data_IF_458062146040
#
_entry.id   IF_458062146040
#
_cell.length_a   1.000
_cell.length_b   1.000
_cell.length_c   1.000
_cell.angle_alpha   90.00
_cell.angle_beta   90.00
_cell.angle_gamma   90.00
#
_symmetry.space_group_name_H-M   'P 1'
#
loop_
_entity.id
_entity.type
_entity.pdbx_description
1 polymer ?
#
# COMPACT_ATOMS: atom_id res chain seq x y z
N UNK A 1 -13.35 -5.06 -17.10
CA UNK A 1 -12.56 -6.03 -15.96
C UNK A 1 -11.17 -5.81 -15.66
N UNK A 2 -10.63 -5.62 -14.21
CA UNK A 2 -9.17 -5.18 -14.10
C UNK A 2 -8.16 -6.35 -13.75
N UNK A 3 -6.93 -6.67 -14.79
CA UNK A 3 -6.35 -7.68 -14.99
C UNK A 3 -5.68 -8.04 -13.22
N UNK A 4 -5.18 -7.16 -12.42
CA UNK A 4 -4.77 -6.64 -11.10
C UNK A 4 -6.11 -8.09 -9.88
N UNK A 5 -7.37 -8.48 -10.44
CA UNK A 5 -7.76 -8.94 -9.62
C UNK A 5 -7.54 -10.53 -9.99
N UNK A 6 -6.98 -10.77 -10.99
CA UNK A 6 -6.45 -11.85 -11.83
C UNK A 6 -4.57 -12.19 -11.34
N UNK A 7 -4.29 -11.39 -11.46
CA UNK A 7 -2.49 -11.32 -11.11
C UNK A 7 -2.61 -11.95 -9.34
N UNK A 8 -1.55 -12.78 -9.74
CA UNK A 8 -1.29 -13.73 -8.34
C UNK A 8 0.24 -13.23 -7.79
N UNK A 9 -0.31 -11.87 -7.68
CA UNK A 9 0.74 -11.12 -6.54
C UNK A 9 0.75 -11.11 -5.46
N UNK A 10 1.58 -11.73 -4.97
CA UNK A 10 2.02 -11.81 -3.32
C UNK A 10 2.99 -10.78 -2.40
N UNK A 11 3.79 -10.21 -3.00
CA UNK A 11 4.64 -9.35 -2.61
C UNK A 11 4.96 -8.00 -3.32
N UNK A 12 3.88 -6.59 -2.67
CA UNK A 12 4.04 -5.38 -3.62
C UNK A 12 5.08 -4.48 -2.84
N UNK A 13 6.32 -3.87 -3.45
CA UNK A 13 7.29 -3.11 -2.70
C UNK A 13 6.66 -1.68 -3.47
N UNK A 14 6.97 -0.73 -2.90
CA UNK A 14 6.71 0.76 -2.76
C UNK A 14 7.63 1.32 -2.54
N UNK A 15 8.87 2.01 -3.27
CA UNK A 15 9.71 2.98 -2.62
C UNK A 15 9.31 4.63 -2.50
N UNK A 16 9.40 5.46 -1.81
CA UNK A 16 9.43 6.82 -1.72
C UNK A 16 7.87 7.06 -1.88
N UNK A 17 7.34 6.18 -1.30
CA UNK A 17 6.02 6.61 -1.02
C UNK A 17 5.90 8.15 0.47
N UNK A 18 5.40 8.93 -0.52
CA UNK A 18 4.94 10.11 -0.06
C UNK A 18 4.04 10.86 0.14
N UNK A 19 2.79 9.65 0.00
CA UNK A 19 1.61 9.83 0.57
C UNK A 19 0.77 10.43 0.09
N UNK A 20 1.29 11.54 -0.91
CA UNK A 20 0.01 12.55 -1.66
C UNK A 20 -1.53 11.69 -2.14
N UNK A 21 -2.17 12.55 -2.48
CA UNK A 21 -3.85 11.57 -2.77
C UNK A 21 -3.30 10.56 -3.78
N UNK A 22 -3.06 11.08 -5.13
CA UNK A 22 -2.68 10.32 -5.98
C UNK A 22 -2.02 8.55 -5.66
N UNK A 23 -1.17 8.84 -4.55
CA UNK A 23 -0.30 7.68 -4.15
C UNK A 23 -1.76 6.65 -3.35
N UNK A 24 -2.06 7.64 -2.48
CA UNK A 24 -3.09 6.94 -1.38
C UNK A 24 -4.56 6.38 -2.65
N UNK A 25 -5.06 6.75 -3.31
CA UNK A 25 -5.80 6.30 -4.81
C UNK A 25 -4.98 4.95 -4.90
N UNK A 26 -4.05 4.90 -5.40
CA UNK A 26 -3.30 4.03 -6.13
C UNK A 26 -3.21 2.72 -4.99
N UNK A 27 -2.67 3.22 -3.78
CA UNK A 27 -3.11 2.03 -2.76
C UNK A 27 -4.46 1.61 -2.46
N UNK A 28 -5.09 1.94 -2.13
CA UNK A 28 -6.48 1.78 -2.13
C UNK A 28 -6.85 0.99 -3.46
N UNK A 29 -6.32 0.85 -4.72
CA UNK A 29 -6.81 0.36 -5.86
C UNK A 29 -5.96 -1.21 -6.01
N UNK A 30 -4.43 -0.74 -5.20
CA UNK A 30 -3.95 -2.23 -5.02
C UNK A 30 -4.54 -2.84 -4.00
N UNK A 31 -4.56 -2.54 -2.72
CA UNK A 31 -5.02 -3.42 -1.77
C UNK A 31 -5.94 -3.91 -2.06
N UNK A 32 -7.64 -3.36 -2.77
CA UNK A 32 -8.92 -3.48 -3.12
C UNK A 32 -8.51 -4.44 -4.37
N UNK A 33 -7.87 -4.98 -5.54
CA UNK A 33 -7.70 -5.86 -6.04
C UNK A 33 -7.08 -6.77 -5.87
N UNK A 34 -5.53 -7.02 -5.29
CA UNK A 34 -4.84 -7.73 -5.53
C UNK A 34 -5.49 -9.10 -4.15
N UNK A 35 -5.96 -9.83 -5.00
CA UNK A 35 -6.66 -10.91 -4.24
C UNK A 35 -5.35 -11.58 -3.36
N UNK A 36 -4.63 -11.74 -3.75
CA UNK A 36 -2.98 -12.69 -3.52
C UNK A 36 -2.13 -11.95 -3.04
N UNK A 37 -2.40 -10.88 -2.27
CA UNK A 37 -1.26 -10.31 -1.86
C UNK A 37 -1.09 -11.03 0.10
N UNK A 38 0.13 -11.46 0.15
CA UNK A 38 0.55 -11.17 1.70
C UNK A 38 1.42 -10.72 2.08
N UNK A 39 2.03 -9.54 1.58
CA UNK A 39 3.01 -8.37 1.58
C UNK A 39 2.93 -7.24 1.10
N UNK A 40 2.54 -6.03 1.69
CA UNK A 40 2.89 -4.58 1.14
C UNK A 40 4.14 -3.97 1.76
N UNK A 41 5.57 -3.90 1.20
CA UNK A 41 6.29 -3.16 1.79
C UNK A 41 6.59 -1.84 1.07
N UNK A 42 6.41 -0.61 2.15
CA UNK A 42 6.91 0.75 2.20
C UNK A 42 7.90 1.62 2.46
N UNK A 43 8.84 1.93 1.86
CA UNK A 43 9.88 2.52 1.94
C UNK A 43 8.88 3.87 1.88
N UNK A 44 8.72 4.75 3.06
CA UNK A 44 8.09 6.15 3.35
C UNK A 44 9.57 7.19 2.84
N UNK A 45 8.95 8.52 1.89
CA UNK A 45 10.02 9.22 1.78
C UNK A 45 10.43 10.33 3.03
N UNK A 46 11.65 10.51 3.37
CA UNK A 46 11.96 10.77 4.89
C UNK A 46 12.11 12.81 4.54
N UNK A 47 11.69 13.16 3.22
CA UNK A 47 11.83 14.29 3.41
C UNK A 47 10.63 15.21 4.06
N UNK A 48 10.61 15.88 5.44
CA UNK A 48 10.53 17.07 5.69
C UNK A 48 9.41 17.84 6.19
N UNK A 49 8.81 17.03 6.82
CA UNK A 49 8.01 17.15 8.30
C UNK A 49 7.54 16.00 9.09
N UNK A 50 7.43 15.97 10.24
CA UNK A 50 6.98 15.12 11.05
C UNK A 50 5.46 14.38 10.61
N UNK A 51 5.23 14.38 9.85
CA UNK A 51 3.90 13.47 8.88
C UNK A 51 4.22 12.12 8.51
N UNK A 52 5.83 11.51 8.35
CA UNK A 52 6.15 10.25 8.60
C UNK A 52 4.59 9.04 9.61
N UNK A 53 4.45 9.55 10.53
CA UNK A 53 3.58 8.66 11.31
C UNK A 53 1.96 8.99 10.87
N UNK A 54 1.11 10.15 10.77
CA UNK A 54 0.07 9.98 9.40
C UNK A 54 0.15 9.84 8.56
N UNK A 55 1.30 9.29 7.64
CA UNK A 55 1.55 8.54 6.09
C UNK A 55 0.92 7.24 6.90
N UNK A 56 1.59 6.16 7.65
CA UNK A 56 1.48 5.07 8.24
C UNK A 56 0.11 4.84 8.78
N UNK A 57 -0.28 5.80 9.24
CA UNK A 57 -1.74 5.42 10.10
C UNK A 57 -2.36 5.65 8.67
N UNK A 58 -2.71 6.64 8.26
CA UNK A 58 -3.42 6.22 6.55
C UNK A 58 -3.36 4.96 5.98
N UNK A 59 -2.40 4.67 5.76
CA UNK A 59 -1.76 3.50 5.13
C UNK A 59 -2.99 1.94 5.95
N UNK A 60 -2.57 2.29 6.71
CA UNK A 60 -2.90 1.26 8.09
C UNK A 60 -4.33 0.54 8.22
N UNK A 61 -5.36 2.12 7.76
CA UNK A 61 -6.88 2.43 7.60
C UNK A 61 -7.67 1.69 6.04
N UNK A 62 -6.40 1.27 5.24
CA UNK A 62 -6.81 1.29 4.19
C UNK A 62 -7.36 -0.40 3.92
N UNK A 63 -8.76 -0.68 3.36
CA UNK A 63 -9.35 -1.82 3.33
C UNK A 63 -8.33 -2.67 2.42
N UNK A 64 -8.62 -4.20 2.68
CA UNK A 64 -7.26 -5.03 1.97
C UNK A 64 -8.71 -6.35 1.27
N UNK A 65 -8.42 -6.23 0.61
CA UNK A 65 -9.38 -7.59 -0.50
C UNK A 65 -8.91 -8.96 -0.03
N UNK A 66 -6.87 -8.69 0.40
CA UNK A 66 -6.47 -9.79 0.76
C UNK A 66 -6.48 -10.04 2.26
N UNK A 67 -7.19 -11.05 3.04
CA UNK A 67 -7.05 -11.19 4.91
C UNK A 67 -5.48 -11.52 5.29
N UNK A 68 -4.93 -11.99 4.65
CA UNK A 68 -3.37 -12.31 4.49
C UNK A 68 -2.88 -11.59 4.35
N UNK A 69 -2.82 -10.00 3.86
CA UNK A 69 -2.25 -9.05 3.50
C UNK A 69 -1.77 -8.14 4.43
N UNK A 70 -0.13 -8.65 5.20
CA UNK A 70 0.51 -7.49 5.97
C UNK A 70 0.82 -6.71 5.30
N UNK A 71 1.22 -5.46 5.89
CA UNK A 71 1.58 -3.82 5.69
C UNK A 71 3.26 -4.09 6.32
N UNK A 72 4.09 -3.47 5.90
CA UNK A 72 5.66 -3.58 6.56
C UNK A 72 6.41 -1.82 6.23
N UNK A 73 6.65 -1.33 6.74
CA UNK A 73 7.32 -0.17 6.56
C UNK A 73 8.79 -0.69 6.99
N UNK A 74 9.72 -0.50 5.28
CA UNK A 74 11.09 -0.76 5.04
C UNK A 74 11.95 0.53 4.99
#
# INVERSE_FOLDING_TARGET
>A
MCCLSTCRVKVLEISGYGGSTGEVKQMRHFLGKLKYLETVKIGVEEDNNNNGENLRANIMTLDRVSSKCNIQFI
#
